data_IF_331328538582
#
_entry.id   IF_331328538582
#
_cell.length_a   1.000
_cell.length_b   1.000
_cell.length_c   1.000
_cell.angle_alpha   90.00
_cell.angle_beta   90.00
_cell.angle_gamma   90.00
#
_symmetry.space_group_name_H-M   'P 1'
#
loop_
_entity.id
_entity.type
_entity.pdbx_description
1 polymer ?
#
# COMPACT_ATOMS: atom_id res chain seq x y z
N UNK A 1 -2.59 -30.53 -14.46
CA UNK A 1 -2.37 -29.95 -13.37
C UNK A 1 -3.41 -28.58 -13.20
N UNK A 2 -3.70 -27.99 -11.90
CA UNK A 2 -4.41 -26.90 -12.32
C UNK A 2 -3.13 -25.92 -12.34
N UNK A 3 -3.31 -24.19 -13.44
CA UNK A 3 -2.41 -23.45 -13.46
C UNK A 3 -1.83 -22.97 -12.02
N UNK A 4 -2.69 -22.94 -10.72
CA UNK A 4 -2.20 -22.59 -9.70
C UNK A 4 -1.28 -23.61 -9.18
N UNK A 5 -1.83 -25.14 -9.04
CA UNK A 5 -0.65 -25.85 -8.73
C UNK A 5 0.60 -25.71 -9.60
N UNK A 6 0.67 -25.24 -10.82
CA UNK A 6 2.10 -25.33 -11.21
C UNK A 6 2.83 -24.34 -11.15
N UNK A 7 2.03 -23.23 -10.96
CA UNK A 7 2.96 -22.23 -10.19
C UNK A 7 3.35 -22.26 -8.80
N UNK A 8 2.48 -23.19 -8.03
CA UNK A 8 2.71 -23.31 -6.52
C UNK A 8 4.30 -24.52 -6.22
N UNK A 9 3.97 -25.04 -7.44
CA UNK A 9 5.17 -26.24 -7.61
C UNK A 9 6.43 -25.60 -8.26
N UNK A 10 6.31 -24.44 -8.75
CA UNK A 10 7.40 -23.89 -9.32
C UNK A 10 8.07 -23.10 -8.41
N UNK A 11 7.27 -22.41 -7.91
CA UNK A 11 7.59 -21.55 -6.62
C UNK A 11 8.64 -22.07 -5.73
N UNK A 12 7.90 -23.41 -5.38
CA UNK A 12 9.05 -24.32 -4.50
C UNK A 12 10.09 -24.65 -5.08
N UNK A 13 9.84 -25.57 -6.41
CA UNK A 13 11.11 -25.55 -6.88
C UNK A 13 12.51 -24.74 -6.93
N UNK A 14 11.90 -23.19 -7.37
CA UNK A 14 12.85 -22.04 -7.38
C UNK A 14 13.33 -21.84 -5.97
N UNK A 15 12.73 -22.00 -4.97
CA UNK A 15 12.70 -21.59 -3.68
C UNK A 15 14.02 -22.63 -3.34
N UNK A 16 13.50 -24.34 -3.62
CA UNK A 16 14.61 -25.17 -3.29
C UNK A 16 16.12 -25.07 -3.96
N UNK A 17 16.16 -24.40 -4.62
CA UNK A 17 17.55 -24.21 -5.53
C UNK A 17 17.91 -22.98 -4.92
N UNK A 18 17.60 -21.88 -5.13
CA UNK A 18 17.89 -20.62 -3.91
C UNK A 18 18.46 -21.45 -2.70
N UNK A 19 18.07 -21.49 -2.02
CA UNK A 19 18.59 -22.62 -0.57
C UNK A 19 19.85 -22.97 -1.44
N UNK A 20 19.88 -24.49 -1.71
CA UNK A 20 21.11 -24.94 -2.12
C UNK A 20 21.88 -24.31 -2.54
N UNK A 21 21.38 -23.14 -3.30
CA UNK A 21 22.58 -21.76 -4.01
C UNK A 21 23.19 -21.16 -2.89
N UNK A 22 22.67 -21.17 -1.49
CA UNK A 22 23.22 -20.22 -0.59
C UNK A 22 24.05 -21.12 0.87
N UNK A 23 23.74 -22.16 0.26
CA UNK A 23 24.56 -23.99 1.27
C UNK A 23 25.57 -24.26 0.32
N UNK A 24 25.73 -23.50 -0.23
CA UNK A 24 27.21 -24.02 -1.52
C UNK A 24 26.66 -25.39 -1.90
N UNK A 25 25.87 -26.12 -1.98
CA UNK A 25 25.40 -27.25 -2.47
C UNK A 25 24.94 -26.83 -4.00
N UNK A 26 25.29 -25.94 -4.96
CA UNK A 26 25.14 -25.55 -6.18
C UNK A 26 25.21 -24.03 -6.74
N UNK A 27 26.13 -23.89 -7.65
CA UNK A 27 26.06 -22.45 -8.15
C UNK A 27 25.06 -22.38 -8.91
N UNK A 28 23.89 -23.11 -9.66
CA UNK A 28 23.37 -22.81 -10.37
C UNK A 28 21.62 -23.58 -10.01
N UNK A 29 20.57 -22.26 -10.24
CA UNK A 29 19.21 -22.40 -10.32
C UNK A 29 18.47 -23.24 -11.61
N UNK A 30 18.94 -24.35 -12.06
CA UNK A 30 18.00 -24.74 -13.23
C UNK A 30 16.10 -24.43 -13.62
N UNK A 31 15.68 -23.74 -12.68
CA UNK A 31 14.45 -23.36 -12.47
C UNK A 31 14.41 -22.31 -12.97
N UNK A 32 15.74 -20.95 -12.64
CA UNK A 32 15.27 -19.58 -12.86
C UNK A 32 14.69 -19.44 -14.17
N UNK A 33 15.25 -20.02 -15.34
CA UNK A 33 14.55 -19.55 -16.18
C UNK A 33 13.16 -20.11 -17.02
N UNK A 34 12.74 -20.92 -16.05
CA UNK A 34 11.12 -21.35 -16.24
C UNK A 34 10.57 -20.48 -16.16
N UNK A 35 9.71 -19.84 -16.94
CA UNK A 35 8.80 -19.20 -16.60
C UNK A 35 7.04 -19.63 -16.14
N UNK A 36 6.76 -19.38 -15.04
CA UNK A 36 5.32 -20.07 -14.95
C UNK A 36 4.09 -19.57 -15.61
N UNK A 37 3.26 -20.67 -15.05
CA UNK A 37 1.88 -20.49 -16.13
C UNK A 37 1.38 -18.92 -15.64
N UNK A 38 1.13 -18.27 -17.05
CA UNK A 38 -0.08 -16.94 -16.45
C UNK A 38 -1.50 -17.08 -15.45
N UNK A 39 -0.86 -16.94 -14.34
CA UNK A 39 -2.47 -16.43 -13.54
C UNK A 39 -2.54 -15.29 -13.76
N UNK A 40 -3.05 -14.82 -14.46
CA UNK A 40 -3.98 -13.39 -14.56
C UNK A 40 -5.63 -13.94 -14.16
N UNK A 41 -5.90 -13.86 -13.89
CA UNK A 41 -7.32 -13.61 -13.54
C UNK A 41 -7.61 -12.72 -12.75
N UNK A 42 -8.28 -11.64 -13.13
CA UNK A 42 -8.43 -9.96 -12.15
C UNK A 42 -9.15 -10.74 -11.35
N UNK A 43 -9.12 -10.33 -10.13
CA UNK A 43 -10.06 -11.04 -8.98
C UNK A 43 -11.30 -9.98 -9.19
N UNK A 44 -12.60 -10.33 -9.28
CA UNK A 44 -13.74 -9.72 -9.51
C UNK A 44 -13.85 -8.62 -8.45
N UNK A 45 -13.47 -8.41 -7.39
CA UNK A 45 -13.35 -7.45 -6.13
C UNK A 45 -12.58 -6.26 -6.38
N UNK A 46 -11.49 -5.96 -7.32
CA UNK A 46 -10.25 -5.09 -7.39
C UNK A 46 -11.23 -3.80 -8.41
N UNK A 47 -11.13 -2.67 -8.07
CA UNK A 47 -10.79 -1.63 -8.97
C UNK A 47 -9.38 -1.71 -10.32
N UNK A 48 -9.99 -1.60 -11.04
CA UNK A 48 -8.97 -0.77 -12.19
C UNK A 48 -8.29 0.29 -11.76
N UNK A 49 -7.33 -0.02 -12.45
CA UNK A 49 -6.51 1.45 -12.33
C UNK A 49 -6.99 2.97 -12.52
N UNK A 50 -7.98 3.14 -13.52
CA UNK A 50 -8.73 3.88 -14.07
C UNK A 50 -9.87 4.49 -13.02
N UNK A 51 -10.50 3.73 -11.90
CA UNK A 51 -11.28 4.13 -11.45
C UNK A 51 -10.76 4.23 -9.87
N UNK A 52 -9.91 4.26 -9.54
CA UNK A 52 -8.51 3.99 -8.25
C UNK A 52 -7.95 5.66 -8.80
N UNK A 53 -7.44 6.09 -10.28
CA UNK A 53 -7.35 7.52 -10.70
C UNK A 53 -8.18 8.16 -10.67
N UNK A 54 -9.49 7.76 -10.94
CA UNK A 54 -10.86 8.87 -10.85
C UNK A 54 -11.09 9.17 -9.64
N UNK A 55 -11.05 8.37 -8.78
CA UNK A 55 -11.20 8.22 -6.78
C UNK A 55 -10.45 9.20 -6.23
N UNK A 56 -9.19 9.18 -6.58
CA UNK A 56 -8.11 10.23 -6.00
C UNK A 56 -7.90 11.03 -6.84
N UNK A 57 -8.51 11.92 -8.03
CA UNK A 57 -8.37 12.99 -8.64
C UNK A 57 -9.90 13.75 -7.96
N UNK A 58 -10.96 13.01 -7.66
CA UNK A 58 -11.85 13.18 -7.26
C UNK A 58 -11.56 14.10 -5.79
N UNK A 59 -10.84 13.63 -5.30
CA UNK A 59 -10.83 14.18 -3.76
C UNK A 59 -9.66 15.45 -4.13
N UNK A 60 -9.03 15.41 -4.86
CA UNK A 60 -8.08 16.02 -5.71
C UNK A 60 -8.81 17.88 -5.81
N UNK A 61 -9.92 17.53 -6.91
CA UNK A 61 -10.87 18.62 -7.09
C UNK A 61 -11.64 18.80 -6.51
N UNK A 62 -12.12 18.33 -5.28
CA UNK A 62 -12.85 18.22 -3.86
C UNK A 62 -12.06 19.80 -3.00
N UNK A 63 -10.86 19.79 -3.41
CA UNK A 63 -9.82 20.37 -3.17
C UNK A 63 -10.02 22.09 -3.26
N UNK A 64 -9.90 22.26 -4.59
CA UNK A 64 -10.38 23.11 -5.48
C UNK A 64 -11.63 24.18 -6.00
N UNK A 65 -12.44 23.48 -5.04
CA UNK A 65 -14.12 23.92 -5.45
C UNK A 65 -14.57 24.57 -4.10
N UNK A 66 -14.42 23.84 -2.63
CA UNK A 66 -15.16 24.15 -1.70
C UNK A 66 -13.70 24.69 -0.43
N UNK A 67 -13.67 25.76 -0.55
CA UNK A 67 -12.80 26.41 0.26
C UNK A 67 -13.25 26.80 2.03
N UNK A 68 -14.62 26.25 1.91
CA UNK A 68 -15.05 26.12 3.77
C UNK A 68 -14.34 24.59 4.30
N UNK A 69 -14.57 23.90 3.38
CA UNK A 69 -14.35 22.74 3.61
C UNK A 69 -12.59 21.88 3.76
N UNK A 70 -11.91 22.86 3.11
CA UNK A 70 -10.55 23.02 2.37
C UNK A 70 -9.86 22.21 3.18
N UNK A 71 -9.77 21.77 4.72
CA UNK A 71 -8.78 21.09 5.65
C UNK A 71 -9.59 19.50 5.47
N UNK A 72 -11.18 20.05 5.56
CA UNK A 72 -11.65 17.77 5.71
C UNK A 72 -10.99 17.31 4.05
N UNK A 73 -11.07 18.26 3.46
CA UNK A 73 -10.45 17.40 2.00
C UNK A 73 -9.11 17.03 1.85
N UNK A 74 -8.41 17.99 2.47
CA UNK A 74 -6.91 17.87 2.53
C UNK A 74 -6.56 16.73 3.37
N UNK A 75 -7.08 16.07 4.17
CA UNK A 75 -7.13 15.42 5.02
C UNK A 75 -7.25 13.92 4.32
N UNK A 76 -8.40 14.13 3.57
CA UNK A 76 -8.69 13.04 2.78
C UNK A 76 -8.73 12.52 1.85
N UNK A 77 -7.80 13.77 0.84
CA UNK A 77 -7.01 13.25 0.21
C UNK A 77 -5.76 12.66 0.61
N UNK A 78 -5.07 12.78 1.50
CA UNK A 78 -3.60 12.55 2.03
C UNK A 78 -4.27 11.00 2.48
N UNK A 79 -5.35 10.77 3.21
CA UNK A 79 -5.96 9.24 3.33
C UNK A 79 -6.00 8.30 2.14
N UNK A 80 -6.71 8.86 1.78
CA UNK A 80 -6.81 8.14 0.04
C UNK A 80 -5.25 7.35 -0.21
N UNK A 81 -4.46 8.70 -1.30
CA UNK A 81 -3.51 8.53 -1.66
C UNK A 81 -2.67 7.75 -0.65
N UNK A 82 -2.23 7.93 0.91
CA UNK A 82 -1.68 6.90 1.53
C UNK A 82 -2.62 5.56 1.54
N UNK A 83 -3.54 5.36 1.85
CA UNK A 83 -4.19 3.98 1.74
C UNK A 83 -3.92 3.05 0.14
N UNK A 84 -3.82 3.93 -0.78
CA UNK A 84 -3.68 3.32 -2.48
C UNK A 84 -2.06 3.09 -2.33
N UNK A 85 -1.15 4.15 -2.00
CA UNK A 85 0.22 4.11 -2.47
C UNK A 85 1.22 2.92 -1.65
N UNK A 86 0.89 3.07 -0.40
CA UNK A 86 1.39 1.88 0.77
C UNK A 86 0.66 0.38 0.62
N UNK A 87 -0.45 0.32 -0.07
CA UNK A 87 -1.54 -0.94 0.59
C UNK A 87 -2.02 -1.01 2.04
N UNK A 88 -2.23 -0.14 3.03
CA UNK A 88 -2.11 -0.14 4.47
C UNK A 88 -3.37 -1.03 4.82
N UNK A 89 -3.27 -1.66 5.37
CA UNK A 89 -4.65 -2.03 6.01
C UNK A 89 -5.22 -0.87 6.75
N UNK A 90 -7.11 -0.72 7.37
CA UNK A 90 -7.54 0.58 7.55
C UNK A 90 -6.62 0.56 9.15
N UNK A 91 -6.99 -0.98 9.84
CA UNK A 91 -6.38 -0.47 10.98
C UNK A 91 -5.09 -0.02 11.53
N UNK A 92 -4.03 0.16 10.10
CA UNK A 92 -2.55 -0.07 10.30
C UNK A 92 -2.40 2.20 10.08
N UNK A 93 -3.45 2.22 9.15
CA UNK A 93 -4.17 3.47 8.41
C UNK A 93 -4.51 4.16 9.73
N UNK A 94 -5.16 3.81 10.52
CA UNK A 94 -5.85 4.66 11.50
C UNK A 94 -5.06 4.80 12.90
N UNK A 95 -3.67 3.70 12.72
CA UNK A 95 -3.16 4.01 13.84
C UNK A 95 -1.74 4.07 13.53
N UNK A 96 -1.64 5.07 12.09
CA UNK A 96 -0.16 5.02 11.96
C UNK A 96 0.08 6.61 12.57
N UNK A 97 1.71 6.54 13.15
CA UNK A 97 2.15 7.96 13.83
C UNK A 97 3.19 8.45 12.73
N UNK A 98 3.31 10.01 13.55
CA UNK A 98 3.92 10.99 12.01
C UNK A 98 5.22 10.24 12.39
N UNK A 99 6.07 9.90 13.96
CA UNK A 99 7.10 8.89 14.12
C UNK A 99 7.02 8.19 12.76
N UNK A 100 6.44 7.33 12.58
CA UNK A 100 6.34 6.42 11.59
C UNK A 100 6.62 6.47 10.00
N UNK A 101 6.92 7.80 9.83
CA UNK A 101 6.95 8.54 8.41
C UNK A 101 8.78 8.81 7.83
N UNK A 102 9.39 7.59 7.74
CA UNK A 102 10.59 8.04 7.66
C UNK A 102 10.80 8.87 5.72
N UNK A 103 10.24 10.14 6.05
CA UNK A 103 10.34 10.99 4.22
C UNK A 103 11.72 10.93 3.79
N UNK A 104 12.66 11.41 4.46
CA UNK A 104 13.97 11.26 3.74
C UNK A 104 14.49 9.49 3.00
N UNK A 105 14.06 8.34 3.78
CA UNK A 105 13.84 7.23 2.59
C UNK A 105 12.87 7.29 1.88
N UNK A 106 11.76 8.18 2.10
CA UNK A 106 10.37 7.84 1.11
C UNK A 106 9.53 6.32 1.88
N UNK A 107 9.86 6.19 2.86
CA UNK A 107 9.46 5.00 3.33
C UNK A 107 8.09 5.29 4.34
N UNK A 108 7.43 4.56 4.65
CA UNK A 108 6.66 4.23 6.25
C UNK A 108 6.67 3.23 6.87
N UNK A 109 6.30 3.01 8.29
CA UNK A 109 6.66 1.91 8.77
C UNK A 109 4.96 1.33 9.83
N UNK A 110 4.45 0.42 9.40
CA UNK A 110 3.19 0.08 9.78
C UNK A 110 3.14 -1.49 10.24
N UNK A 111 2.11 -0.47 11.48
CA UNK A 111 1.79 -2.19 12.77
C UNK A 111 0.25 -3.17 12.63
N UNK A 112 0.76 -4.21 11.91
CA UNK A 112 -0.12 -5.02 11.85
C UNK A 112 -0.47 -6.02 12.80
N UNK A 113 -1.48 -6.85 12.69
CA UNK A 113 -1.95 -7.51 14.26
C UNK A 113 -0.68 -8.50 14.62
N UNK A 114 -0.11 -8.24 15.92
CA UNK A 114 0.65 -8.93 16.76
C UNK A 114 1.83 -8.09 16.94
N UNK A 115 1.84 -6.98 16.47
CA UNK A 115 2.65 -6.19 16.68
C UNK A 115 3.87 -6.41 15.88
N UNK A 116 3.58 -7.19 14.50
CA UNK A 116 4.30 -7.14 13.29
C UNK A 116 4.54 -6.05 12.51
N UNK A 117 5.30 -5.57 12.50
CA UNK A 117 5.63 -4.39 11.92
C UNK A 117 6.43 -4.59 10.65
N UNK A 118 6.03 -3.91 9.48
CA UNK A 118 6.44 -3.81 8.44
C UNK A 118 6.81 -2.53 7.74
N UNK A 119 7.95 -2.47 6.84
CA UNK A 119 8.51 -0.86 6.42
C UNK A 119 7.98 -1.18 4.45
N UNK A 120 7.13 0.10 4.08
CA UNK A 120 6.88 -0.18 2.73
C UNK A 120 7.26 1.48 2.13
N UNK A 121 7.33 1.53 1.04
CA UNK A 121 7.77 2.82 0.20
C UNK A 121 6.60 3.07 -0.44
N UNK A 122 6.39 4.62 0.36
CA UNK A 122 5.30 5.22 -0.03
C UNK A 122 5.76 6.39 -1.02
N UNK A 123 4.80 6.80 -2.60
CA UNK A 123 5.55 7.22 -3.61
C UNK A 123 4.88 8.27 -3.48
N UNK A 124 5.86 9.07 -4.43
CA UNK A 124 5.54 10.75 -4.75
C UNK A 124 3.98 11.48 -4.56
N UNK A 125 3.19 11.22 -4.97
CA UNK A 125 2.44 11.61 -5.08
C UNK A 125 1.55 11.53 -3.26
N UNK A 126 1.62 10.70 -3.09
CA UNK A 126 1.20 10.30 -1.30
C UNK A 126 2.06 10.99 -0.60
N UNK A 127 3.00 11.11 -0.68
CA UNK A 127 3.99 11.89 0.26
C UNK A 127 4.04 13.51 -0.06
N UNK A 128 3.31 13.71 -1.44
CA UNK A 128 3.01 15.59 -1.27
C UNK A 128 1.70 15.76 -0.64
N UNK A 129 0.51 14.93 -0.77
CA UNK A 129 -0.45 14.85 0.09
C UNK A 129 -0.23 14.81 1.50
N UNK A 130 0.33 14.07 1.72
CA UNK A 130 0.44 13.61 2.99
C UNK A 130 1.56 14.76 3.81
N UNK A 131 2.25 15.31 3.10
CA UNK A 131 3.40 16.99 3.78
C UNK A 131 1.93 17.94 3.65
N UNK A 132 1.34 17.70 2.47
CA UNK A 132 0.52 19.15 2.47
C UNK A 132 -0.43 19.02 3.39
N UNK A 133 -1.11 17.87 3.94
CA UNK A 133 -2.01 17.65 5.26
C UNK A 133 -0.85 17.87 6.71
N UNK A 134 0.14 17.66 6.41
CA UNK A 134 1.15 17.46 7.54
C UNK A 134 1.13 19.01 8.06
N UNK A 135 1.17 19.98 7.00
CA UNK A 135 1.65 21.33 6.92
C UNK A 135 0.25 22.37 7.56
N UNK A 136 -0.71 22.16 6.48
CA UNK A 136 -1.79 23.34 6.21
C UNK A 136 -2.97 22.67 6.97
N UNK A 137 -3.33 21.30 7.43
CA UNK A 137 -4.31 21.20 8.10
C UNK A 137 -4.43 20.36 9.37
N UNK A 138 -3.09 19.23 9.66
CA UNK A 138 -3.34 18.50 10.28
C UNK A 138 -2.90 19.34 11.99
N UNK A 139 -2.13 21.12 12.01
CA UNK A 139 -1.93 21.35 13.08
C UNK A 139 -2.58 22.38 13.37
N UNK A 140 -3.75 22.47 12.67
CA UNK A 140 -5.55 23.10 12.65
C UNK A 140 -6.61 22.36 13.55
N UNK A 141 -6.42 21.28 13.39
CA UNK A 141 -7.17 20.06 13.50
C UNK A 141 -6.46 19.34 15.32
N UNK A 142 -5.44 19.70 15.46
CA UNK A 142 -4.72 19.01 16.46
C UNK A 142 -5.52 19.59 18.11
N UNK A 143 -5.68 18.81 18.59
CA UNK A 143 -5.58 18.71 20.28
C UNK A 143 -5.31 18.03 21.35
N UNK A 144 -5.52 17.83 22.54
CA UNK A 144 -4.95 17.02 23.49
C UNK A 144 -5.08 15.21 23.22
N UNK A 145 -6.09 15.39 22.31
CA UNK A 145 -6.19 13.82 22.42
C UNK A 145 -5.72 13.43 21.15
N UNK A 146 -4.66 14.16 20.31
CA UNK A 146 -4.28 13.88 18.97
C UNK A 146 -3.25 12.58 18.98
N UNK A 147 -2.32 13.08 20.14
CA UNK A 147 -1.30 12.30 20.35
C UNK A 147 -0.29 12.49 19.05
N UNK A 148 0.03 11.49 18.91
CA UNK A 148 1.31 11.53 17.48
C UNK A 148 0.61 10.83 16.44
N UNK A 149 -0.94 10.31 16.68
CA UNK A 149 -1.46 9.79 15.40
C UNK A 149 -1.57 10.97 14.20
N UNK A 150 -1.18 9.93 12.82
CA UNK A 150 -0.95 10.79 11.45
C UNK A 150 -2.03 11.37 11.18
N UNK A 151 -3.09 10.67 11.05
CA UNK A 151 -4.88 10.90 10.60
C UNK A 151 -5.79 11.40 11.99
N UNK A 152 -6.00 12.55 11.83
CA UNK A 152 -7.13 13.37 12.88
C UNK A 152 -8.79 13.21 12.41
N UNK A 153 -9.44 12.99 13.22
CA UNK A 153 -10.72 13.30 13.41
C UNK A 153 -11.29 15.07 13.51
N UNK A 154 -12.37 15.08 12.69
CA UNK A 154 -12.74 16.92 13.21
C UNK A 154 -12.61 17.23 14.21
N UNK A 155 -12.97 16.39 15.40
CA UNK A 155 -12.61 16.59 16.67
C UNK A 155 -11.09 16.80 17.57
N UNK A 156 -10.10 16.44 16.29
CA UNK A 156 -8.55 16.14 16.72
C UNK A 156 -8.31 14.98 17.64
N UNK A 157 -9.23 14.24 17.66
CA UNK A 157 -8.60 12.77 17.86
C UNK A 157 -8.31 12.09 17.28
N UNK A 158 -7.66 10.58 17.15
CA UNK A 158 -7.63 9.89 15.82
C UNK A 158 -8.35 9.45 14.79
N UNK A 159 -8.54 9.27 13.88
CA UNK A 159 -9.10 8.81 12.87
C UNK A 159 -9.63 7.29 12.84
N UNK A 160 -11.11 6.97 13.25
CA UNK A 160 -11.71 5.83 13.00
C UNK A 160 -11.25 4.76 12.31
N UNK A 161 -11.48 3.69 12.01
CA UNK A 161 -11.75 2.51 11.04
C UNK A 161 -13.20 2.69 10.30
N UNK A 162 -14.01 3.18 10.71
CA UNK A 162 -15.23 3.44 10.47
C UNK A 162 -15.38 5.01 9.64
N UNK A 163 -14.41 5.77 10.58
CA UNK A 163 -14.58 7.06 9.95
C UNK A 163 -13.69 6.78 8.14
N UNK A 164 -12.52 6.23 8.30
CA UNK A 164 -11.76 6.14 7.31
C UNK A 164 -13.11 5.49 5.92
N UNK A 165 -13.45 4.30 6.44
CA UNK A 165 -14.02 3.38 5.32
C UNK A 165 -15.67 5.01 4.78
N UNK A 166 -15.93 5.64 5.95
CA UNK A 166 -17.23 6.89 5.42
C UNK A 166 -16.32 7.99 4.50
N UNK A 167 -15.04 8.19 4.78
CA UNK A 167 -14.58 8.81 3.85
C UNK A 167 -14.09 8.27 2.34
N UNK A 168 -13.93 7.21 2.24
CA UNK A 168 -13.42 6.48 1.56
C UNK A 168 -14.89 6.58 0.24
N UNK A 169 -15.65 6.12 0.79
CA UNK A 169 -17.33 5.82 0.36
C UNK A 169 -17.63 7.15 -0.31
N UNK A 170 -17.51 8.17 0.51
CA UNK A 170 -18.35 9.77 -0.01
C UNK A 170 -17.00 10.26 -1.56
N UNK A 171 -15.98 9.54 -1.82
CA UNK A 171 -15.13 10.16 -2.93
C UNK A 171 -15.70 8.73 -3.63
N UNK A 172 -15.73 7.47 -3.38
CA UNK A 172 -16.51 6.15 -4.17
C UNK A 172 -17.44 6.71 -4.74
N UNK A 173 -18.52 7.23 -4.26
CA UNK A 173 -19.71 8.08 -4.61
C UNK A 173 -19.30 9.44 -5.66
N UNK A 174 -18.77 10.20 -4.85
CA UNK A 174 -18.36 11.46 -6.02
C UNK A 174 -17.61 11.02 -7.34
N UNK A 175 -17.23 9.83 -7.26
CA UNK A 175 -16.37 9.68 -8.55
C UNK A 175 -16.86 8.78 -9.54
N UNK A 176 -18.92 8.31 -8.92
CA UNK A 176 -19.27 7.87 -10.12
C UNK A 176 -19.01 6.27 -10.04
N UNK A 177 -18.77 5.68 -8.66
CA UNK A 177 -17.82 3.95 -9.18
C UNK A 177 -19.18 3.62 -8.32
N UNK A 178 -19.61 2.49 -8.95
CA UNK A 178 -20.92 1.93 -8.71
C UNK A 178 -20.43 0.34 -7.92
N UNK A 179 -19.15 0.17 -7.56
CA UNK A 179 -18.49 -1.01 -7.38
C UNK A 179 -18.85 -1.04 -5.80
N UNK A 180 -18.91 -1.92 -4.94
CA UNK A 180 -18.93 -1.84 -3.52
C UNK A 180 -17.43 -1.59 -2.86
N UNK A 181 -16.58 -0.28 -2.90
CA UNK A 181 -15.52 -0.17 -2.56
C UNK A 181 -15.38 -0.30 -0.89
N UNK A 182 -14.48 -0.77 -0.75
CA UNK A 182 -13.83 -0.51 0.74
C UNK A 182 -12.42 -0.77 1.19
N UNK A 183 -12.05 0.09 2.23
CA UNK A 183 -10.54 -0.38 2.86
C UNK A 183 -9.77 -1.47 2.01
N UNK A 184 -10.20 -2.68 2.09
CA UNK A 184 -9.41 -3.71 1.91
C UNK A 184 -9.82 -3.73 0.54
N UNK A 185 -10.85 -3.37 -0.70
CA UNK A 185 -10.92 -2.95 -1.99
C UNK A 185 -9.62 -2.99 -2.85
N UNK A 186 -9.46 -1.35 -1.99
CA UNK A 186 -8.34 -0.51 -2.59
C UNK A 186 -6.77 -1.26 -2.00
N UNK A 187 -6.65 -1.97 -1.07
CA UNK A 187 -5.08 -2.41 -0.69
C UNK A 187 -5.54 -3.60 -1.63
N UNK A 188 -5.96 -4.29 -2.03
CA UNK A 188 -6.24 -5.26 -3.02
C UNK A 188 -5.49 -4.93 -4.88
N UNK A 189 -6.55 -3.36 -4.72
CA UNK A 189 -6.14 -3.01 -6.05
C UNK A 189 -5.09 -2.61 -6.46
N UNK A 190 -4.19 -2.02 -4.80
CA UNK A 190 -2.47 -1.74 -5.10
C UNK A 190 -1.81 -3.06 -5.48
N UNK A 191 -2.66 -4.23 -4.75
CA UNK A 191 -1.44 -5.68 -4.93
C UNK A 191 -1.93 -6.11 -6.45
N UNK A 192 -2.76 -5.99 -7.22
CA UNK A 192 -3.04 -6.10 -8.03
C UNK A 192 -2.29 -5.45 -9.32
N UNK A 193 -2.93 -4.14 -9.44
CA UNK A 193 -1.69 -3.27 -10.11
C UNK A 193 -0.27 -3.59 -10.30
N UNK A 194 0.21 -3.79 -8.96
CA UNK A 194 1.93 -3.77 -8.53
C UNK A 194 2.17 -5.21 -9.64
N UNK A 195 1.31 -6.51 -9.51
CA UNK A 195 1.82 -7.25 -10.17
C UNK A 195 1.01 -7.51 -11.74
N UNK A 196 0.28 -6.43 -12.60
CA UNK A 196 -0.21 -6.33 -13.40
C UNK A 196 0.91 -5.59 -14.03
N UNK A 197 1.50 -4.64 -13.66
CA UNK A 197 2.64 -3.65 -13.58
C UNK A 197 3.85 -4.72 -14.47
N UNK A 198 3.92 -5.64 -13.68
CA UNK A 198 5.07 -6.54 -13.56
C UNK A 198 5.97 -7.06 -12.17
N UNK A 199 5.37 -6.48 -11.16
CA UNK A 199 6.04 -6.50 -9.96
C UNK A 199 6.52 -7.82 -9.66
N UNK A 200 7.60 -8.06 -8.97
CA UNK A 200 7.79 -9.28 -8.23
C UNK A 200 6.71 -10.06 -7.22
N UNK A 201 6.36 -11.26 -7.68
CA UNK A 201 5.22 -11.77 -6.50
C UNK A 201 5.94 -11.66 -5.34
N UNK A 202 6.78 -11.83 -4.72
CA UNK A 202 7.53 -12.17 -3.24
C UNK A 202 7.54 -10.48 -2.69
N UNK A 203 7.96 -9.01 -3.73
CA UNK A 203 8.20 -7.95 -3.41
C UNK A 203 6.71 -7.58 -3.11
N UNK A 204 5.50 -8.00 -3.87
CA UNK A 204 3.90 -7.71 -3.22
C UNK A 204 3.51 -8.19 -2.15
N UNK A 205 4.37 -9.52 -2.05
CA UNK A 205 3.84 -10.34 -0.91
C UNK A 205 4.32 -9.59 0.40
N UNK A 206 5.41 -9.00 0.62
CA UNK A 206 6.42 -8.19 1.62
C UNK A 206 5.87 -7.24 1.53
N UNK A 207 5.25 -6.65 0.65
CA UNK A 207 4.72 -5.01 0.84
C UNK A 207 3.34 -5.06 1.69
N UNK A 208 2.85 -6.22 1.55
CA UNK A 208 1.51 -6.53 1.66
C UNK A 208 1.40 -7.19 3.43
N UNK A 209 2.83 -7.58 4.05
CA UNK A 209 3.30 -8.31 4.89
C UNK A 209 2.02 -9.81 5.06
N UNK A 210 2.10 -10.30 4.33
CA UNK A 210 1.74 -11.77 4.54
C UNK A 210 2.64 -12.66 5.72
N UNK A 211 2.08 -13.55 6.69
CA UNK A 211 2.13 -13.45 7.83
C UNK A 211 3.15 -14.66 8.18
N UNK A 212 3.56 -15.34 6.95
CA UNK A 212 3.88 -16.70 7.03
C UNK A 212 4.98 -17.07 5.94
N UNK A 213 6.00 -16.45 6.75
CA UNK A 213 7.74 -17.38 6.52
C UNK A 213 8.10 -17.10 7.55
N UNK A 214 8.35 -17.99 8.28
CA UNK A 214 9.62 -17.92 9.27
C UNK A 214 11.20 -17.56 8.95
N UNK A 215 10.92 -16.01 9.23
CA UNK A 215 12.00 -15.00 8.52
C UNK A 215 11.94 -13.90 9.72
N UNK A 216 12.35 -14.28 10.73
CA UNK A 216 12.35 -12.62 11.84
C UNK A 216 13.92 -12.51 11.84
N UNK A 217 14.65 -13.32 11.34
CA UNK A 217 16.45 -13.55 11.79
C UNK A 217 17.59 -12.81 10.36
N UNK A 218 16.77 -12.42 9.29
CA UNK A 218 17.49 -12.44 7.99
C UNK A 218 17.80 -11.28 7.23
N UNK A 219 16.86 -9.72 7.66
CA UNK A 219 16.94 -8.48 7.11
C UNK A 219 17.91 -7.71 7.52
N UNK A 220 18.77 -7.68 6.64
CA UNK A 220 19.67 -6.55 6.42
C UNK A 220 19.24 -5.71 5.42
N UNK A 221 20.15 -4.46 5.21
CA UNK A 221 19.79 -3.23 4.44
C UNK A 221 19.34 -3.75 3.14
N UNK A 222 19.85 -4.83 2.38
CA UNK A 222 19.94 -5.23 0.93
C UNK A 222 18.12 -5.32 0.48
N UNK A 223 17.63 -5.70 0.97
CA UNK A 223 16.25 -5.92 0.92
C UNK A 223 15.17 -4.73 0.60
N UNK A 224 15.56 -3.27 1.07
CA UNK A 224 14.66 -2.40 0.84
C UNK A 224 14.58 -1.44 -0.70
N UNK A 225 16.05 -1.45 -1.04
CA UNK A 225 16.02 -1.01 -2.42
C UNK A 225 15.24 -1.55 -3.47
N UNK A 226 15.65 -3.05 -3.28
CA UNK A 226 14.28 -4.21 -4.17
C UNK A 226 13.41 -3.73 -4.00
N UNK A 227 12.91 -3.56 -2.53
CA UNK A 227 11.18 -3.00 -2.55
C UNK A 227 10.90 -2.25 -2.79
N UNK A 228 11.69 -0.62 -2.71
CA UNK A 228 11.37 0.37 -3.29
C UNK A 228 11.64 0.81 -4.74
N UNK A 229 12.68 -0.26 -5.74
CA UNK A 229 12.57 -0.38 -7.08
C UNK A 229 11.62 -0.91 -7.18
N UNK A 230 10.73 -2.03 -6.86
CA UNK A 230 9.60 -2.66 -7.56
C UNK A 230 8.65 -1.65 -7.43
N UNK A 231 7.99 -1.34 -6.00
CA UNK A 231 7.05 -0.47 -5.89
C UNK A 231 7.35 0.95 -6.76
N UNK A 232 8.54 1.77 -7.03
CA UNK A 232 8.52 2.62 -7.66
C UNK A 232 8.29 2.19 -9.50
N UNK A 233 9.55 0.69 -9.75
CA UNK A 233 9.17 0.42 -10.70
C UNK A 233 7.59 0.31 -11.82
N UNK A 234 7.03 -0.35 -10.70
CA UNK A 234 5.52 -0.92 -10.94
C UNK A 234 4.39 -0.38 -10.03
N UNK A 235 4.25 0.69 -9.42
CA UNK A 235 3.14 1.18 -8.66
C UNK A 235 2.52 1.89 -9.98
N UNK A 236 1.34 2.46 -10.14
CA UNK A 236 0.79 2.95 -11.37
C UNK A 236 0.85 3.95 -11.09
N UNK A 237 1.20 4.72 -9.63
CA UNK A 237 0.76 5.80 -9.06
C UNK A 237 2.39 7.13 -8.89
N UNK A 238 3.68 5.54 -9.71
CA UNK A 238 4.93 6.40 -9.78
C UNK A 238 5.37 6.91 -11.33
N UNK A 239 4.67 6.61 -12.54
CA UNK A 239 3.95 7.12 -13.65
C UNK A 239 3.56 8.02 -13.44
N UNK A 240 2.30 8.89 -12.82
CA UNK A 240 1.87 9.72 -13.04
C UNK A 240 1.72 10.72 -11.53
#
# INVERSE_FOLDING_TARGET
MAPSSIARNLSSIKGLYRFLKRSGATDINPAEAISGPKLYRPHPGALSIDDVLKLLECANLALKSDKSKKRMTLRDQALLEFLYGTGARVSEAADCKRADLYAEMGLVRLFGKGSKERVVPMGKAAWSAVKGYLSDCRPKLASASSADYLFLNNRGGKLSRMGIWKILNKYVTLAGITKNVSPHTLRHSFATHLLAGGADLIAVQELLGHADITTTEIYTHVDNDFLISEHREFHPREKW
#
